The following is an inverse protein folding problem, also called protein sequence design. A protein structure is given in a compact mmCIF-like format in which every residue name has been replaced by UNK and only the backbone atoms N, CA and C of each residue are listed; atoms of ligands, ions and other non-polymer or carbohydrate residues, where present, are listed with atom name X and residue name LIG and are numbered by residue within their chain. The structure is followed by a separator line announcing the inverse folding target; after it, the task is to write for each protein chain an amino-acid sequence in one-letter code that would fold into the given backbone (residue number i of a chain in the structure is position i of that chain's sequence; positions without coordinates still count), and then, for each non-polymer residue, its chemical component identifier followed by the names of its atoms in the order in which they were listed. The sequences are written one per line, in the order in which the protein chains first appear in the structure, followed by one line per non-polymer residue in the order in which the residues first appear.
data_IF_510565315560
#
_entry.id   IF_510565315560
#
_cell.length_a   1.000
_cell.length_b   1.000
_cell.length_c   1.000
_cell.angle_alpha   90.00
_cell.angle_beta   90.00
_cell.angle_gamma   90.00
#
_symmetry.space_group_name_H-M   'P 1'
#
loop_
_entity.id
_entity.type
_entity.pdbx_description
1 polymer ?
#
# COMPACT_ATOMS: atom_id res chain seq x y z
N UNK A 1 2.20 17.88 7.18
CA UNK A 1 3.36 17.76 6.50
C UNK A 1 2.97 17.88 4.93
N UNK A 2 2.11 16.97 4.41
CA UNK A 2 1.48 17.00 2.76
C UNK A 2 0.63 18.71 2.38
N UNK A 3 -0.15 18.78 3.25
CA UNK A 3 -0.93 20.13 3.05
C UNK A 3 0.02 21.21 2.82
N UNK A 4 1.23 21.62 3.43
CA UNK A 4 2.28 22.30 3.76
C UNK A 4 3.05 22.18 2.53
N UNK A 5 3.70 21.39 2.16
CA UNK A 5 4.32 20.69 1.38
C UNK A 5 3.71 19.95 -0.24
N UNK A 6 2.72 20.59 -0.56
CA UNK A 6 2.49 19.59 -1.79
C UNK A 6 2.89 19.52 -2.62
N UNK A 7 3.87 20.13 -3.24
CA UNK A 7 4.75 20.40 -4.65
C UNK A 7 6.01 19.19 -4.09
N UNK A 8 6.47 19.31 -2.97
CA UNK A 8 7.69 18.98 -2.38
C UNK A 8 7.77 17.79 -1.61
N UNK A 9 6.52 16.88 -1.53
CA UNK A 9 6.34 15.62 -0.86
C UNK A 9 5.21 14.84 -1.75
N UNK A 10 5.84 14.10 -2.31
CA UNK A 10 4.78 12.99 -3.18
C UNK A 10 5.05 11.44 -2.07
N UNK A 11 3.89 11.18 -1.32
CA UNK A 11 3.95 9.83 -1.36
C UNK A 11 3.16 8.51 -2.04
N UNK A 12 3.99 7.58 -1.81
CA UNK A 12 3.86 6.60 -2.42
C UNK A 12 4.10 5.30 -1.76
N UNK A 13 2.35 4.77 -1.91
CA UNK A 13 2.56 3.15 -1.32
C UNK A 13 2.75 2.06 -1.83
N UNK A 14 3.42 1.31 -2.22
CA UNK A 14 3.82 0.34 -2.45
C UNK A 14 3.84 -1.62 -1.70
N UNK A 15 3.41 -2.03 -2.79
CA UNK A 15 2.91 -3.53 -1.93
C UNK A 15 3.57 -4.90 -1.80
N UNK A 16 3.82 -5.28 -0.53
CA UNK A 16 4.66 -6.24 -0.76
C UNK A 16 4.35 -7.67 0.25
N UNK A 17 3.43 -8.14 -0.64
CA UNK A 17 2.71 -9.61 -0.25
C UNK A 17 3.40 -10.51 0.63
N UNK A 18 3.85 -10.54 1.98
CA UNK A 18 4.88 -11.86 2.26
C UNK A 18 3.76 -12.96 1.93
N UNK A 19 4.95 -14.24 1.43
CA UNK A 19 4.45 -15.32 1.14
C UNK A 19 3.53 -16.07 2.04
N UNK A 20 4.12 -15.82 3.10
CA UNK A 20 3.72 -16.89 4.37
C UNK A 20 2.54 -15.97 4.85
N UNK A 21 1.64 -15.19 4.33
CA UNK A 21 0.23 -15.01 4.40
C UNK A 21 -0.36 -15.03 3.53
N UNK A 22 -0.89 -16.12 2.82
CA UNK A 22 -1.29 -16.72 1.39
C UNK A 22 -2.45 -15.87 0.98
N UNK A 23 -3.08 -14.46 2.01
CA UNK A 23 -4.78 -13.93 1.57
C UNK A 23 -3.68 -12.69 1.23
N UNK A 24 -2.25 -12.02 1.11
CA UNK A 24 -1.75 -10.90 1.45
C UNK A 24 -1.37 -10.46 0.30
N UNK A 25 -1.64 -11.31 -0.98
CA UNK A 25 -1.72 -10.75 -2.64
C UNK A 25 -3.10 -10.18 -3.29
N UNK A 26 -3.89 -11.17 -2.30
CA UNK A 26 -5.65 -10.99 -2.60
C UNK A 26 -5.81 -9.00 -2.28
N UNK A 27 -5.72 -9.27 -1.03
CA UNK A 27 -5.52 -7.72 -0.09
C UNK A 27 -5.30 -7.05 -0.90
N UNK A 28 -3.87 -6.93 -1.32
CA UNK A 28 -3.40 -5.92 -2.20
C UNK A 28 -3.93 -5.58 -3.16
N UNK A 29 -4.35 -6.80 -4.24
CA UNK A 29 -4.83 -6.34 -5.24
C UNK A 29 -6.07 -5.84 -4.85
N UNK A 30 -7.44 -6.17 -3.74
CA UNK A 30 -8.56 -5.42 -4.01
C UNK A 30 -8.33 -4.10 -3.49
N UNK A 31 -7.20 -3.62 -2.60
CA UNK A 31 -6.22 -2.51 -2.14
C UNK A 31 -6.49 -1.29 -3.41
N UNK A 32 -5.40 -2.15 -4.35
CA UNK A 32 -5.52 -1.42 -5.40
C UNK A 32 -6.09 -0.99 -6.63
N UNK A 33 -7.38 -2.21 -6.75
CA UNK A 33 -8.77 -1.92 -7.03
C UNK A 33 -9.80 -1.04 -6.80
N UNK A 34 -9.61 -1.18 -5.32
CA UNK A 34 -10.44 0.12 -4.83
C UNK A 34 -9.69 1.62 -4.95
N UNK A 35 -8.23 1.41 -5.21
CA UNK A 35 -7.65 2.93 -5.83
C UNK A 35 -8.12 3.19 -7.31
N UNK A 36 -8.63 2.39 -8.27
CA UNK A 36 -8.90 2.89 -9.74
C UNK A 36 -10.44 3.65 -8.72
N UNK A 37 -11.10 3.95 -8.44
CA UNK A 37 -12.50 4.28 -7.69
C UNK A 37 -11.92 5.45 -6.61
N UNK A 38 -10.82 5.76 -6.68
CA UNK A 38 -10.30 6.95 -5.66
C UNK A 38 -10.42 6.59 -3.90
N UNK A 39 -10.31 5.18 -3.76
CA UNK A 39 -10.27 4.38 -2.32
C UNK A 39 -9.23 4.09 -1.81
N UNK A 40 -8.36 4.13 -2.01
CA UNK A 40 -7.19 3.14 -1.85
C UNK A 40 -6.79 3.38 -0.48
N UNK A 41 -7.06 4.33 0.30
CA UNK A 41 -6.58 4.71 1.63
C UNK A 41 -7.42 4.00 2.29
N UNK A 42 -8.87 4.44 1.96
CA UNK A 42 -9.78 3.82 3.17
C UNK A 42 -9.67 2.33 2.71
N UNK A 43 -9.86 1.80 1.55
CA UNK A 43 -9.73 0.53 1.51
C UNK A 43 -8.40 -0.40 2.36
N UNK A 44 -7.43 0.46 2.13
CA UNK A 44 -6.02 -0.31 3.00
C UNK A 44 -5.98 0.00 4.38
N UNK A 45 -6.75 0.91 5.12
CA UNK A 45 -7.16 1.00 6.30
C UNK A 45 -7.56 0.46 7.32
N UNK A 46 -8.86 -0.50 6.33
CA UNK A 46 -10.14 -1.27 6.64
C UNK A 46 -9.59 -2.33 6.65
N UNK A 47 -8.90 -3.10 5.53
CA UNK A 47 -8.24 -4.57 5.85
C UNK A 47 -7.57 -4.66 6.89
N UNK A 48 -6.27 -3.42 7.16
CA UNK A 48 -5.26 -3.48 7.90
C UNK A 48 -6.09 -3.32 9.81
N UNK A 49 -7.30 -2.31 9.42
CA UNK A 49 -7.88 -3.10 10.71
C UNK A 49 -8.26 -4.39 11.29
N UNK A 50 -8.10 -4.83 9.72
CA UNK A 50 -8.82 -6.72 10.48
C UNK A 50 -7.78 -7.35 9.69
N UNK A 51 -6.88 -7.25 9.77
CA UNK A 51 -5.92 -8.13 8.96
C UNK A 51 -5.62 -9.50 9.31
N UNK A 52 -5.69 -9.74 10.95
CA UNK A 52 -5.93 -10.85 11.35
C UNK A 52 -6.85 -11.92 10.93
N UNK A 53 -7.82 -11.40 10.45
CA UNK A 53 -8.82 -12.65 10.29
C UNK A 53 -8.85 -12.86 8.75
N UNK A 54 -8.16 -12.16 7.96
CA UNK A 54 -7.48 -12.50 6.37
C UNK A 54 -7.53 -14.09 6.42
N UNK A 55 -6.86 -14.84 7.45
CA UNK A 55 -6.12 -16.11 7.79
C UNK A 55 -7.34 -17.23 7.58
N UNK A 56 -8.67 -16.54 7.92
CA UNK A 56 -10.10 -17.30 7.89
C UNK A 56 -10.74 -17.06 6.88
N UNK A 57 -10.69 -15.54 6.25
CA UNK A 57 -11.86 -15.02 6.13
C UNK A 57 -10.90 -14.47 4.63
N UNK A 58 -10.91 -15.41 3.50
CA UNK A 58 -10.58 -14.81 1.82
C UNK A 58 -11.56 -13.77 1.24
N UNK A 59 -12.69 -13.53 2.06
CA UNK A 59 -13.40 -12.69 0.70
C UNK A 59 -13.54 -11.26 1.73
N UNK A 60 -13.19 -11.26 2.97
CA UNK A 60 -12.89 -9.96 3.89
C UNK A 60 -12.98 -9.00 2.99
N UNK A 61 -11.88 -8.73 1.94
CA UNK A 61 -11.66 -7.64 1.09
C UNK A 61 -13.23 -7.20 0.12
N UNK A 62 -13.89 -8.20 0.03
CA UNK A 62 -15.11 -8.31 -1.22
C UNK A 62 -15.77 -7.30 0.22
N UNK A 63 -15.48 -7.93 1.43
CA UNK A 63 -17.06 -7.77 2.25
C UNK A 63 -16.65 -6.44 2.63
N UNK A 64 -15.98 -6.03 3.02
CA UNK A 64 -15.25 -4.15 3.26
C UNK A 64 -15.24 -3.47 2.41
N UNK A 65 -15.11 -3.55 1.23
CA UNK A 65 -15.33 -2.86 -0.32
C UNK A 65 -16.74 -3.07 -0.16
N UNK A 66 -17.53 -3.57 -0.03
CA UNK A 66 -19.14 -3.91 -0.76
C UNK A 66 -19.39 -2.20 0.99
N UNK A 67 -19.13 -2.80 2.50
CA UNK A 67 -19.51 -1.73 3.32
C UNK A 67 -18.50 -0.45 3.03
N UNK A 68 -17.92 -0.08 2.12
CA UNK A 68 -17.41 1.38 2.04
C UNK A 68 -17.94 1.72 0.60
N UNK A 69 -19.00 1.00 0.22
CA UNK A 69 -19.51 1.77 -0.70
C UNK A 69 -19.19 1.55 -2.74
N UNK A 70 -18.06 0.57 -2.34
CA UNK A 70 -17.08 0.37 -3.79
C UNK A 70 -18.18 -0.43 -5.09
N UNK A 71 -17.93 0.42 -5.91
CA UNK A 71 -18.76 -0.97 -7.08
C UNK A 71 -17.88 -2.17 -7.28
N UNK A 72 -19.10 -3.04 -6.68
CA UNK A 72 -18.27 -4.52 -6.82
C UNK A 72 -17.84 -5.66 -7.75
N UNK A 73 -18.84 -4.38 -9.01
CA UNK A 73 -18.65 -5.38 -10.45
C UNK A 73 -17.45 -5.16 -11.23
N UNK A 74 -17.41 -3.57 -10.72
CA UNK A 74 -15.71 -3.03 -10.73
C UNK A 74 -14.70 -3.80 -10.24
N UNK A 75 -15.10 -3.90 -8.86
CA UNK A 75 -13.98 -4.35 -8.66
C UNK A 75 -13.50 -6.02 -8.64
N UNK A 76 -14.84 -6.85 -8.47
CA UNK A 76 -14.47 -8.20 -9.55
C UNK A 76 -13.51 -8.26 -10.83
N UNK A 77 -13.80 -7.34 -11.73
CA UNK A 77 -12.88 -6.72 -12.94
C UNK A 77 -11.97 -6.47 -12.97
N UNK A 78 -11.41 -5.36 -12.03
CA UNK A 78 -9.92 -4.67 -11.77
C UNK A 78 -9.05 -6.04 -11.03
N UNK A 79 -9.72 -6.26 -10.44
CA UNK A 79 -8.71 -7.48 -9.71
C UNK A 79 -8.21 -8.17 -10.44
N UNK A 80 -9.17 -8.78 -11.47
CA UNK A 80 -8.66 -9.81 -12.90
C UNK A 80 -7.33 -8.90 -13.60
N UNK A 81 -7.17 -7.62 -13.77
CA UNK A 81 -6.20 -6.87 -14.49
C UNK A 81 -5.17 -7.54 -14.26
N UNK A 82 -4.35 -7.99 -15.68
CA UNK A 82 -2.64 -8.21 -15.29
C UNK A 82 -2.17 -7.10 -14.45
N UNK A 83 -2.09 -5.54 -15.31
CA UNK A 83 -1.86 -5.05 -14.46
C UNK A 83 -1.83 -4.52 -13.47
N UNK A 84 -2.79 -4.87 -12.53
CA UNK A 84 -2.45 -4.84 -10.86
C UNK A 84 -1.20 -5.32 -10.26
N UNK A 85 -1.65 -7.09 -11.06
CA UNK A 85 -0.53 -8.36 -10.52
C UNK A 85 1.08 -7.62 -11.22
N UNK A 86 0.89 -7.11 -12.06
CA UNK A 86 2.62 -6.37 -12.78
C UNK A 86 2.84 -5.18 -11.72
N UNK A 87 2.30 -4.50 -11.47
CA UNK A 87 2.36 -4.03 -10.56
C UNK A 87 2.82 -4.21 -9.09
N UNK A 88 2.12 -5.22 -8.41
CA UNK A 88 2.78 -5.61 -7.15
C UNK A 88 3.71 -6.51 -7.32
N UNK A 89 4.14 -7.13 -8.48
CA UNK A 89 5.33 -8.01 -8.96
C UNK A 89 6.62 -6.83 -8.78
N UNK A 90 6.53 -5.64 -9.95
CA UNK A 90 7.60 -4.96 -9.46
C UNK A 90 7.77 -4.38 -8.34
N UNK A 91 6.92 -3.79 -7.46
CA UNK A 91 7.12 -3.27 -6.15
C UNK A 91 7.79 -4.82 -5.39
N UNK A 92 7.51 -5.85 -5.57
CA UNK A 92 8.46 -6.47 -4.98
C UNK A 92 9.77 -6.69 -5.42
N UNK A 93 9.66 -6.74 -6.38
CA UNK A 93 11.64 -6.97 -7.37
C UNK A 93 11.85 -5.63 -7.06
N UNK A 94 11.41 -4.66 -7.07
CA UNK A 94 12.41 -3.30 -6.61
C UNK A 94 12.85 -3.41 -5.25
N UNK A 95 11.87 -3.99 -4.26
CA UNK A 95 12.35 -4.18 -2.92
C UNK A 95 13.25 -5.64 -2.35
N UNK A 96 13.79 -6.16 -3.07
CA UNK A 96 14.05 -7.38 -3.50
C UNK A 96 15.69 -6.90 -4.08
N UNK A 97 15.67 -5.88 -5.08
CA UNK A 97 17.06 -5.49 -5.69
C UNK A 97 17.25 -4.58 -4.59
N UNK A 98 16.55 -4.09 -3.53
CA UNK A 98 17.47 -3.48 -2.79
C UNK A 98 18.53 -4.58 -1.41
N UNK A 99 19.93 -3.71 -0.70
CA UNK A 99 20.19 -4.11 0.59
C UNK A 99 18.93 -4.41 1.81
N UNK A 100 17.91 -4.52 1.73
CA UNK A 100 17.34 -4.14 3.01
C UNK A 100 16.78 -5.68 3.41
N UNK A 101 16.59 -5.55 4.24
CA UNK A 101 15.70 -6.80 4.84
C UNK A 101 14.38 -7.14 4.27
N UNK A 102 14.04 -8.30 3.99
CA UNK A 102 12.52 -8.62 3.24
C UNK A 102 11.40 -8.54 4.39
N UNK A 103 11.06 -7.83 4.63
CA UNK A 103 10.20 -7.53 5.82
C UNK A 103 9.40 -5.98 5.78
N UNK A 104 7.48 -6.52 6.19
CA UNK A 104 7.25 -4.93 6.10
C UNK A 104 6.73 -4.62 7.55
N UNK A 105 6.19 -3.32 8.21
CA UNK A 105 6.35 -2.29 7.27
C UNK A 105 7.54 -2.10 6.90
N UNK A 106 7.93 -1.16 5.94
CA UNK A 106 8.95 -0.34 5.62
C UNK A 106 8.43 1.31 5.12
N UNK A 107 9.43 2.36 6.02
CA UNK A 107 9.21 3.97 5.35
C UNK A 107 10.76 4.32 4.72
N UNK A 108 10.44 4.73 3.16
CA UNK A 108 11.87 4.90 2.76
C UNK A 108 11.48 6.70 2.33
N UNK A 109 12.75 7.32 2.72
CA UNK A 109 13.04 8.64 1.93
C UNK A 109 13.53 8.56 0.87
N UNK A 110 13.48 9.22 -0.38
CA UNK A 110 14.49 9.47 -1.11
C UNK A 110 14.87 8.08 -1.79
N UNK A 111 14.71 6.81 -1.17
CA UNK A 111 15.45 5.22 -1.44
C UNK A 111 16.05 5.49 -0.21
N UNK A 112 16.34 5.63 1.28
CA UNK A 112 16.79 5.29 2.37
C UNK A 112 15.71 4.86 3.10
N UNK A 113 16.27 3.58 3.88
CA UNK A 113 15.13 3.09 5.45
C UNK A 113 15.18 3.92 5.94
N UNK A 114 13.98 4.11 6.69
CA UNK A 114 13.76 4.88 8.11
C UNK A 114 12.89 4.88 8.97
N UNK A 115 12.33 5.02 10.06
CA UNK A 115 11.03 4.50 10.83
C UNK A 115 10.12 5.63 11.22
N UNK A 116 9.00 5.57 11.45
CA UNK A 116 7.83 6.20 11.73
C UNK A 116 7.96 7.24 12.68
N UNK A 117 8.56 7.10 13.73
CA UNK A 117 8.70 8.10 14.71
C UNK A 117 10.02 9.49 14.34
N UNK A 118 11.35 8.91 13.29
CA UNK A 118 11.34 9.49 12.50
C UNK A 118 11.71 10.24 11.22
N UNK A 119 10.35 10.15 10.36
CA UNK A 119 10.22 9.75 9.31
C UNK A 119 9.76 11.74 9.28
N UNK A 120 8.59 12.19 10.18
CA UNK A 120 8.34 13.69 9.97
C UNK A 120 9.46 14.89 10.30
N UNK A 121 10.60 14.05 11.44
CA UNK A 121 11.76 14.96 11.26
C UNK A 121 12.92 15.37 9.99
N UNK A 122 12.81 13.71 9.62
CA UNK A 122 13.98 13.63 8.63
C UNK A 122 13.05 14.42 7.37
N UNK A 123 12.04 14.31 6.76
CA UNK A 123 11.61 15.06 5.81
C UNK A 123 11.42 16.46 5.96
N UNK A 124 11.48 17.13 7.33
CA UNK A 124 11.45 18.56 7.68
C UNK A 124 13.03 19.27 7.28
N UNK A 125 13.96 17.98 7.48
CA UNK A 125 15.36 18.57 7.66
C UNK A 125 15.90 18.41 6.30
N UNK A 126 15.24 17.67 5.43
CA UNK A 126 15.24 17.56 3.71
C UNK A 126 14.84 18.81 3.06
N UNK A 127 14.10 18.79 3.81
CA UNK A 127 13.37 20.12 3.23
C UNK A 127 13.79 21.66 3.55
N UNK A 128 14.06 21.34 4.60
CA UNK A 128 15.09 23.16 5.22
C UNK A 128 16.53 23.12 4.42
N UNK A 129 17.31 22.25 3.58
CA UNK A 129 18.44 22.03 3.05
C UNK A 129 18.62 22.18 1.62
N UNK A 130 17.47 22.62 1.18
CA UNK A 130 16.45 22.63 -0.27
C UNK A 130 16.52 23.62 -0.49
N UNK A 131 16.17 25.02 0.72
CA UNK A 131 16.08 26.30 0.47
C UNK A 131 17.43 27.33 0.84
#
# INVERSE_FOLDING_TARGET
MLKKYPKDVRVVYKNFPLRSHKQANLAALYTLAAGNQGMYNEMHKKIMGRYTELKNNEHLPLELASELGLNINQLRSDIKDPALQNQINTEVSELRSTKLRLAVPKFLINGEETNLRALQQKVTEILSKTN
#
